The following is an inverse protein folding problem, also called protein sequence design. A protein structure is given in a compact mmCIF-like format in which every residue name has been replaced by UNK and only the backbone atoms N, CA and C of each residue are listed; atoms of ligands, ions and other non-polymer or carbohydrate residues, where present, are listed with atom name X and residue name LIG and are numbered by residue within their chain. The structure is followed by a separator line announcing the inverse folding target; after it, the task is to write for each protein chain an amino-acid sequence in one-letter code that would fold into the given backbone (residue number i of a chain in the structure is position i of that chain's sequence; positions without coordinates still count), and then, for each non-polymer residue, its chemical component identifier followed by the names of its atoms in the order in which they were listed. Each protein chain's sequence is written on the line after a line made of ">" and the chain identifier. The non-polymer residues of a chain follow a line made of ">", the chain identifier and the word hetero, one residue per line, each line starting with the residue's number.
data_IF_401347056088
#
_entry.id   IF_401347056088
#
_cell.length_a   1.000
_cell.length_b   1.000
_cell.length_c   1.000
_cell.angle_alpha   90.00
_cell.angle_beta   90.00
_cell.angle_gamma   90.00
#
_symmetry.space_group_name_H-M   'P 1'
#
loop_
_entity.id
_entity.type
_entity.pdbx_description
1 polymer ?
#
# COMPACT_ATOMS: atom_id res chain seq x y z
N UNK A 1 15.63 -13.62 13.09
CA UNK A 1 14.07 -13.26 13.24
C UNK A 1 13.14 -11.82 13.12
N UNK A 2 12.42 -11.79 13.04
CA UNK A 2 11.83 -10.42 11.88
C UNK A 2 12.62 -8.86 11.94
N UNK A 3 12.70 -8.50 13.53
CA UNK A 3 13.81 -7.07 14.05
C UNK A 3 14.46 -7.44 13.26
N UNK A 4 15.61 -8.48 13.57
CA UNK A 4 17.38 -8.68 12.73
C UNK A 4 17.17 -8.35 11.55
N UNK A 5 16.45 -9.10 10.81
CA UNK A 5 16.07 -9.09 9.07
C UNK A 5 15.93 -7.99 8.55
N UNK A 6 15.60 -7.16 9.53
CA UNK A 6 14.73 -5.26 8.47
C UNK A 6 15.93 -4.31 9.53
N UNK A 7 16.56 -4.87 10.35
CA UNK A 7 17.49 -3.85 10.77
C UNK A 7 18.71 -3.56 9.60
N UNK A 8 18.53 -4.70 8.86
CA UNK A 8 19.75 -4.31 7.76
C UNK A 8 19.58 -3.33 6.72
N UNK A 9 17.95 -3.04 6.45
CA UNK A 9 17.63 -1.68 5.32
C UNK A 9 17.46 -0.63 6.53
N UNK A 10 17.38 -0.36 7.70
CA UNK A 10 17.47 0.98 8.46
C UNK A 10 17.15 0.51 9.90
N UNK A 11 16.45 1.85 10.11
CA UNK A 11 16.65 1.62 11.67
C UNK A 11 15.32 1.77 12.24
N UNK A 12 14.90 0.40 12.70
CA UNK A 12 14.19 0.38 13.03
C UNK A 12 13.58 1.04 14.93
N UNK A 13 12.18 1.85 14.54
CA UNK A 13 12.17 2.06 15.35
C UNK A 13 11.04 1.59 16.61
N UNK A 14 9.89 0.66 15.76
CA UNK A 14 9.39 -0.19 16.61
C UNK A 14 8.92 -1.66 15.81
N UNK A 15 8.70 -2.43 16.10
CA UNK A 15 8.80 -3.90 15.32
C UNK A 15 8.00 -4.71 16.59
N UNK A 16 6.70 -5.20 15.23
CA UNK A 16 5.66 -6.00 16.52
C UNK A 16 5.16 -7.41 15.86
N UNK A 17 5.74 -8.49 16.26
CA UNK A 17 4.91 -9.77 15.56
C UNK A 17 3.77 -9.90 16.24
N UNK A 18 2.52 -9.97 15.90
CA UNK A 18 0.84 -9.99 15.98
C UNK A 18 0.49 -11.73 16.45
N UNK A 19 0.65 -11.82 17.69
CA UNK A 19 0.21 -12.86 18.31
C UNK A 19 -1.24 -12.94 19.00
N UNK A 20 -1.44 -14.91 19.05
CA UNK A 20 -2.77 -14.67 18.73
C UNK A 20 -3.07 -14.54 20.17
N UNK A 21 -4.15 -13.56 20.51
CA UNK A 21 -4.07 -13.52 22.20
C UNK A 21 -4.57 -14.52 23.22
N UNK A 22 -5.22 -15.73 22.84
CA UNK A 22 -5.47 -16.84 23.63
C UNK A 22 -4.64 -17.88 23.22
N UNK A 23 -4.13 -18.15 22.08
CA UNK A 23 -3.02 -19.31 21.71
C UNK A 23 -1.79 -18.72 21.99
N UNK A 24 -1.26 -17.73 22.32
CA UNK A 24 0.06 -17.48 22.60
C UNK A 24 1.18 -17.68 20.94
N UNK A 25 0.30 -17.84 20.10
CA UNK A 25 0.97 -18.42 19.05
C UNK A 25 0.71 -17.45 17.63
N UNK A 26 1.65 -16.77 17.16
CA UNK A 26 1.99 -16.58 16.08
C UNK A 26 1.20 -16.22 15.43
N UNK A 27 0.48 -14.74 14.79
CA UNK A 27 -0.69 -15.26 13.64
C UNK A 27 0.07 -14.97 12.53
N UNK A 28 1.50 -15.31 12.47
CA UNK A 28 2.51 -15.38 11.34
C UNK A 28 2.74 -13.83 10.39
N UNK A 29 2.40 -13.18 11.06
CA UNK A 29 2.29 -11.14 10.49
C UNK A 29 2.76 -10.21 11.55
N UNK A 30 3.75 -9.51 11.21
CA UNK A 30 4.10 -8.39 12.15
C UNK A 30 4.28 -6.92 11.37
N UNK A 31 4.29 -6.08 11.98
CA UNK A 31 4.94 -4.65 11.55
C UNK A 31 5.86 -3.95 12.24
N UNK A 32 6.82 -3.40 10.65
CA UNK A 32 8.00 -3.26 11.25
C UNK A 32 8.07 -1.65 11.04
N UNK A 33 8.34 -0.65 12.16
CA UNK A 33 8.15 0.79 11.37
C UNK A 33 9.47 1.72 11.78
N UNK A 34 10.10 1.85 10.37
CA UNK A 34 11.37 3.03 10.22
C UNK A 34 11.52 4.09 10.95
N UNK A 35 12.82 4.59 10.74
CA UNK A 35 12.73 6.22 11.55
C UNK A 35 12.01 6.95 10.22
N UNK A 36 12.73 6.48 9.18
CA UNK A 36 12.56 7.20 7.73
C UNK A 36 11.94 6.18 6.89
N UNK A 37 10.98 7.21 5.63
CA UNK A 37 10.17 6.85 4.63
C UNK A 37 11.03 5.81 3.97
N UNK A 38 11.73 6.21 3.39
CA UNK A 38 12.88 5.70 2.42
C UNK A 38 13.63 4.26 2.84
N UNK A 39 13.91 4.55 4.27
CA UNK A 39 14.19 2.71 4.36
C UNK A 39 13.21 1.81 4.24
N UNK A 40 12.06 2.33 4.39
CA UNK A 40 10.76 1.66 4.38
C UNK A 40 10.55 0.98 2.86
N UNK A 41 10.59 2.06 2.24
CA UNK A 41 10.89 1.99 0.93
C UNK A 41 12.34 1.31 0.02
N UNK A 42 13.05 1.10 1.02
CA UNK A 42 14.19 0.24 0.15
C UNK A 42 14.16 -1.53 0.55
N UNK A 43 13.58 -1.09 1.67
CA UNK A 43 12.84 -2.78 2.69
C UNK A 43 12.03 -3.24 1.73
N UNK A 44 11.17 -2.26 0.99
CA UNK A 44 10.26 -2.99 -0.10
C UNK A 44 10.58 -3.26 -1.64
N UNK A 45 11.46 -2.56 -1.95
CA UNK A 45 12.19 -2.77 -3.14
C UNK A 45 13.33 -3.85 -3.11
N UNK A 46 14.00 -4.59 -1.98
CA UNK A 46 14.80 -5.52 -1.79
C UNK A 46 13.96 -6.72 -1.66
N UNK A 47 12.33 -6.95 -1.99
CA UNK A 47 11.88 -8.39 -1.82
C UNK A 47 12.00 -9.32 -3.47
N UNK A 48 11.83 -10.57 -2.81
CA UNK A 48 11.72 -11.22 -2.17
C UNK A 48 12.63 -11.39 -0.69
N UNK A 49 11.65 -11.67 0.49
CA UNK A 49 12.40 -11.42 1.62
C UNK A 49 12.14 -13.20 1.92
N UNK A 50 13.32 -13.64 3.37
CA UNK A 50 12.62 -14.43 3.76
C UNK A 50 13.19 -14.24 4.87
N UNK A 51 12.23 -14.20 6.19
CA UNK A 51 12.59 -14.56 8.07
C UNK A 51 12.48 -16.14 8.44
N UNK A 52 13.38 -16.30 8.68
CA UNK A 52 13.57 -17.46 9.55
C UNK A 52 13.23 -18.80 8.74
N UNK A 53 13.73 -18.71 7.53
CA UNK A 53 13.27 -20.02 6.44
C UNK A 53 12.20 -19.56 5.75
N UNK A 54 11.14 -18.82 5.97
CA UNK A 54 9.78 -18.48 5.86
C UNK A 54 9.57 -16.82 5.05
N UNK A 55 9.02 -17.70 3.07
CA UNK A 55 8.83 -16.32 2.78
C UNK A 55 7.99 -15.52 3.15
N UNK A 56 8.06 -13.87 3.25
CA UNK A 56 7.65 -13.21 3.66
C UNK A 56 7.17 -12.29 2.92
N UNK A 57 5.65 -11.60 2.70
CA UNK A 57 5.22 -10.50 1.78
C UNK A 57 5.25 -9.13 2.52
N UNK A 58 6.38 -8.39 1.87
CA UNK A 58 5.68 -6.81 2.69
C UNK A 58 4.14 -6.23 2.27
N UNK A 59 3.93 -5.14 3.03
CA UNK A 59 2.77 -4.40 2.21
C UNK A 59 3.11 -3.23 3.14
N UNK A 60 3.27 -2.12 2.43
CA UNK A 60 2.40 -0.81 3.52
C UNK A 60 1.48 -0.69 3.96
N UNK A 61 2.07 -0.32 5.24
CA UNK A 61 1.39 -0.21 6.81
C UNK A 61 0.06 0.56 6.52
N UNK A 62 -1.03 0.25 6.54
CA UNK A 62 -2.31 1.16 6.62
C UNK A 62 -2.85 1.48 7.90
N UNK A 63 -3.00 2.44 8.75
CA UNK A 63 -3.56 2.98 9.62
C UNK A 63 -4.25 1.80 10.40
N UNK A 64 -4.55 1.94 11.53
CA UNK A 64 -6.16 0.89 12.16
C UNK A 64 -7.41 1.23 11.93
N UNK A 65 -7.40 2.67 11.40
CA UNK A 65 -9.15 3.06 11.13
C UNK A 65 -9.24 2.49 9.60
N UNK A 66 -7.91 3.07 8.19
CA UNK A 66 -8.35 2.10 7.33
C UNK A 66 -8.23 0.99 7.24
N UNK A 67 -7.68 -0.01 8.29
CA UNK A 67 -7.10 -1.59 7.74
C UNK A 67 -9.21 -2.59 8.24
N UNK A 68 -10.09 -1.42 8.78
CA UNK A 68 -11.58 -2.04 9.01
C UNK A 68 -12.03 -2.01 7.48
N UNK A 69 -11.36 -1.33 6.74
CA UNK A 69 -12.38 -1.16 5.28
C UNK A 69 -11.83 -2.27 4.51
N UNK A 70 -13.09 -2.52 3.65
CA UNK A 70 -13.08 -3.55 2.35
C UNK A 70 -11.77 -3.28 1.70
N UNK A 71 -11.19 -4.15 1.36
CA UNK A 71 -9.84 -4.43 0.93
C UNK A 71 -8.74 -3.48 1.28
N UNK A 72 -8.62 -2.98 2.07
CA UNK A 72 -7.02 -2.90 2.65
C UNK A 72 -6.02 -2.64 2.75
N UNK A 73 -6.21 -3.94 2.75
CA UNK A 73 -5.27 -5.06 2.44
C UNK A 73 -4.96 -5.74 1.20
N UNK A 74 -6.28 -5.15 0.45
CA UNK A 74 -5.86 -6.17 -1.12
C UNK A 74 -5.12 -5.54 -1.47
N UNK A 75 -4.28 -6.79 -2.35
CA UNK A 75 -2.85 -5.94 -3.39
C UNK A 75 -3.45 -5.28 -4.90
N UNK A 76 -3.74 -4.18 -4.38
CA UNK A 76 -4.69 -3.90 -5.70
C UNK A 76 -3.18 -2.86 -6.32
N UNK A 77 -3.51 -3.10 -7.38
CA UNK A 77 -2.63 -2.47 -8.42
C UNK A 77 -3.30 -0.83 -9.11
N UNK A 78 -4.72 -1.04 -8.49
CA UNK A 78 -5.66 0.23 -8.70
C UNK A 78 -5.72 1.09 -7.54
N UNK A 79 -4.84 2.52 -7.53
CA UNK A 79 -5.21 3.78 -7.08
C UNK A 79 -6.46 4.35 -7.58
N UNK A 80 -7.36 4.76 -5.91
CA UNK A 80 -8.39 5.73 -6.17
C UNK A 80 -7.62 7.16 -6.09
N UNK A 81 -8.07 7.86 -6.67
CA UNK A 81 -8.21 9.60 -7.07
C UNK A 81 -9.30 10.24 -6.67
N UNK A 82 -9.76 10.61 -5.29
CA UNK A 82 -10.55 11.79 -5.24
C UNK A 82 -10.05 13.55 -5.28
N UNK A 83 -11.36 13.85 -5.47
CA UNK A 83 -11.15 15.39 -5.32
C UNK A 83 -10.75 16.05 -7.14
N UNK A 84 -11.11 15.10 -8.03
CA UNK A 84 -11.06 15.56 -9.33
C UNK A 84 -11.81 16.90 -9.48
N UNK A 85 -11.42 18.06 -10.56
CA UNK A 85 -12.21 18.84 -10.73
C UNK A 85 -13.09 18.31 -11.74
N UNK A 86 -13.80 19.23 -12.82
CA UNK A 86 -14.52 18.68 -13.79
C UNK A 86 -14.01 19.02 -15.07
N UNK A 87 -12.46 19.25 -14.81
CA UNK A 87 -11.92 19.65 -16.50
C UNK A 87 -11.11 18.60 -15.89
N UNK A 88 -10.26 17.88 -15.40
CA UNK A 88 -9.99 16.94 -14.99
C UNK A 88 -10.16 15.49 -15.88
N UNK A 89 -9.30 15.10 -17.08
CA UNK A 89 -9.61 14.22 -17.80
C UNK A 89 -8.80 12.80 -17.73
N UNK A 90 -8.97 11.71 -18.16
CA UNK A 90 -8.11 10.12 -17.94
C UNK A 90 -6.64 10.53 -18.52
N UNK A 91 -6.42 11.43 -19.69
CA UNK A 91 -5.45 11.95 -20.02
C UNK A 91 -4.70 12.31 -18.94
N UNK A 92 -5.22 13.00 -18.32
CA UNK A 92 -4.37 14.06 -17.06
C UNK A 92 -3.67 12.85 -15.98
N UNK A 93 -4.83 12.22 -15.42
CA UNK A 93 -3.98 11.13 -14.76
C UNK A 93 -3.26 10.49 -15.07
N UNK A 94 -3.24 9.30 -16.60
CA UNK A 94 -2.05 8.97 -16.75
C UNK A 94 -0.57 9.90 -17.53
N UNK A 95 -0.90 11.32 -17.68
CA UNK A 95 0.73 11.95 -17.90
C UNK A 95 0.70 12.53 -16.35
N UNK A 96 -0.18 12.54 -15.23
CA UNK A 96 0.66 12.81 -13.69
C UNK A 96 1.04 11.75 -13.37
N UNK A 97 0.45 10.55 -13.62
CA UNK A 97 0.91 9.19 -12.93
C UNK A 97 2.21 7.88 -12.88
N UNK A 98 1.98 8.82 -14.62
CA UNK A 98 3.42 7.94 -15.20
C UNK A 98 4.58 7.95 -14.68
N UNK A 99 4.53 9.26 -13.83
CA UNK A 99 5.98 9.35 -12.99
C UNK A 99 6.19 8.69 -11.95
N UNK A 100 5.04 7.86 -11.43
CA UNK A 100 5.08 6.97 -10.35
C UNK A 100 5.25 5.60 -10.75
N UNK A 101 5.34 5.17 -12.56
CA UNK A 101 5.10 3.87 -13.00
C UNK A 101 4.34 3.86 -13.67
N UNK A 102 4.62 2.70 -14.86
CA UNK A 102 3.50 2.77 -15.91
C UNK A 102 2.02 2.61 -15.62
N UNK A 103 0.96 3.34 -16.23
CA UNK A 103 -0.20 3.70 -15.87
C UNK A 103 -1.06 2.70 -16.91
N UNK A 104 -1.56 1.35 -16.66
CA UNK A 104 -2.26 0.28 -17.43
C UNK A 104 -3.38 1.14 -18.01
N UNK A 105 -4.08 1.48 -17.16
CA UNK A 105 -5.51 2.06 -17.24
C UNK A 105 -5.83 3.36 -16.38
N UNK A 106 -6.47 4.59 -16.72
CA UNK A 106 -6.89 5.43 -16.46
C UNK A 106 -8.64 5.53 -16.47
N UNK A 107 -9.25 5.69 -15.44
CA UNK A 107 -10.85 5.83 -15.49
C UNK A 107 -11.52 6.66 -15.02
N UNK A 108 -12.37 7.77 -14.91
CA UNK A 108 -12.70 8.54 -14.82
C UNK A 108 -14.40 8.20 -13.95
N UNK A 109 -14.85 8.37 -12.99
CA UNK A 109 -15.89 8.00 -13.03
C UNK A 109 -17.23 8.96 -12.94
N UNK A 110 -18.07 9.05 -13.75
CA UNK A 110 -19.22 9.85 -14.26
C UNK A 110 -20.12 9.16 -13.46
N UNK A 111 -21.09 10.38 -13.09
CA UNK A 111 -23.02 9.95 -12.72
C UNK A 111 -23.60 9.22 -14.20
N UNK A 112 -23.75 8.48 -13.92
CA UNK A 112 -24.38 7.50 -15.22
C UNK A 112 -25.57 8.36 -16.27
N UNK A 113 -26.02 8.55 -15.51
CA UNK A 113 -27.38 9.80 -15.99
C UNK A 113 -27.03 10.61 -16.64
N UNK A 114 -26.11 11.53 -15.71
CA UNK A 114 -26.01 13.06 -16.31
C UNK A 114 -24.82 12.94 -17.23
N UNK A 115 -23.91 12.12 -17.08
CA UNK A 115 -22.90 12.12 -17.85
C UNK A 115 -21.72 12.71 -16.91
N UNK A 116 -22.15 13.67 -15.59
CA UNK A 116 -21.42 14.68 -15.37
C UNK A 116 -20.09 13.71 -13.94
N UNK A 117 -18.56 14.35 -14.04
CA UNK A 117 -17.80 13.77 -13.46
C UNK A 117 -18.24 13.52 -11.89
N UNK A 118 -17.81 12.79 -11.52
CA UNK A 118 -18.10 12.67 -9.79
C UNK A 118 -17.04 13.36 -9.08
N UNK A 119 -16.39 13.68 -9.44
CA UNK A 119 -14.95 14.18 -8.96
C UNK A 119 -13.84 13.48 -8.00
N UNK A 120 -14.01 11.85 -8.74
CA UNK A 120 -12.83 11.03 -8.24
C UNK A 120 -12.65 10.22 -9.56
N UNK A 121 -11.89 9.33 -10.11
CA UNK A 121 -11.46 8.39 -10.42
C UNK A 121 -10.22 7.09 -10.10
N UNK A 122 -10.00 6.17 -10.84
CA UNK A 122 -8.85 5.49 -10.56
C UNK A 122 -8.16 4.93 -11.24
N UNK A 123 -6.94 4.49 -11.33
CA UNK A 123 -5.87 3.96 -11.87
C UNK A 123 -4.87 2.69 -12.15
N UNK A 124 -5.07 1.94 -12.35
CA UNK A 124 -4.44 0.53 -12.70
C UNK A 124 -3.24 0.51 -13.76
#
# INVERSE_FOLDING_TARGET
>A
GLREHFAAYGTLTDCVVVLNPQTKRSRCFGFVTYSAVEEADAAMAASPHAVDGNAVELKRAVSREDSAKPGAHAKVKKLFVGGLKGDVGEGDLVQHFSQFGPVEKAEIIADKQSGKKRGFGFIA
#
